data_IF_845745022880
#
_entry.id   IF_845745022880
#
_cell.length_a   1.000
_cell.length_b   1.000
_cell.length_c   1.000
_cell.angle_alpha   90.00
_cell.angle_beta   90.00
_cell.angle_gamma   90.00
#
_symmetry.space_group_name_H-M   'P 1'
#
loop_
_entity.id
_entity.type
_entity.pdbx_description
1 polymer ?
#
# COMPACT_ATOMS: atom_id res chain seq x y z
N UNK A 1 13.47 -35.40 18.49
CA UNK A 1 13.95 -33.53 19.07
C UNK A 1 14.27 -32.91 17.96
N UNK A 2 13.22 -32.16 17.53
CA UNK A 2 13.14 -31.64 15.93
C UNK A 2 14.08 -31.15 15.68
N UNK A 3 14.98 -31.48 14.49
CA UNK A 3 15.60 -30.11 13.93
C UNK A 3 15.06 -29.31 13.03
N UNK A 4 14.35 -28.20 13.63
CA UNK A 4 13.71 -27.02 12.89
C UNK A 4 14.88 -26.28 12.46
N UNK A 5 15.82 -26.85 11.79
CA UNK A 5 17.12 -25.97 11.13
C UNK A 5 16.05 -25.34 9.89
N UNK A 6 15.24 -23.99 10.33
CA UNK A 6 14.41 -23.33 9.47
C UNK A 6 16.22 -22.45 8.77
N UNK A 7 16.24 -23.26 7.80
CA UNK A 7 17.09 -22.58 6.51
C UNK A 7 17.19 -20.92 6.51
N UNK A 8 18.01 -20.07 7.21
CA UNK A 8 18.26 -18.81 7.31
C UNK A 8 18.63 -18.42 5.35
N UNK A 9 17.62 -18.28 4.12
CA UNK A 9 18.89 -18.29 3.01
C UNK A 9 19.12 -17.21 3.34
N UNK A 10 20.29 -17.40 3.11
CA UNK A 10 21.10 -15.91 3.14
C UNK A 10 21.16 -15.62 1.31
N UNK A 11 20.38 -14.12 1.76
CA UNK A 11 20.06 -13.17 0.31
C UNK A 11 21.68 -12.92 -0.18
N UNK A 12 21.52 -13.50 -1.69
CA UNK A 12 22.61 -12.64 -2.35
C UNK A 12 22.84 -10.71 -2.04
N UNK A 13 24.18 -10.52 -1.77
CA UNK A 13 24.69 -8.95 -2.10
C UNK A 13 23.21 -8.36 -3.62
N UNK A 14 23.53 -8.87 -4.65
CA UNK A 14 22.21 -8.48 -5.47
C UNK A 14 20.60 -8.83 -5.36
N UNK A 15 20.52 -10.01 -4.74
CA UNK A 15 18.89 -10.31 -3.86
C UNK A 15 18.65 -8.53 -3.21
N UNK A 16 19.59 -8.53 -2.12
CA UNK A 16 19.05 -8.02 -1.26
C UNK A 16 19.08 -6.65 -2.05
N UNK A 17 19.54 -6.15 -2.77
CA UNK A 17 19.76 -4.87 -3.76
C UNK A 17 18.51 -4.98 -4.68
N UNK A 18 17.95 -5.60 -4.56
CA UNK A 18 16.90 -6.01 -5.62
C UNK A 18 15.64 -5.80 -4.84
N UNK A 19 15.57 -6.05 -3.33
CA UNK A 19 14.72 -5.89 -2.77
C UNK A 19 14.30 -4.34 -1.68
N UNK A 20 15.45 -4.23 -1.43
CA UNK A 20 15.79 -3.01 -1.45
C UNK A 20 15.00 -1.93 -2.52
N UNK A 21 15.26 -1.88 -3.77
CA UNK A 21 14.76 -0.94 -4.96
C UNK A 21 13.70 -1.07 -4.91
N UNK A 22 12.99 -2.64 -4.79
CA UNK A 22 11.32 -2.60 -4.97
C UNK A 22 10.71 -1.82 -3.89
N UNK A 23 11.42 -2.06 -2.45
CA UNK A 23 10.68 -1.38 -1.08
C UNK A 23 10.75 -0.37 -1.48
N UNK A 24 11.86 0.19 -1.93
CA UNK A 24 12.36 2.16 -2.07
C UNK A 24 11.38 2.31 -3.30
N UNK A 25 10.75 1.78 -4.69
CA UNK A 25 10.15 2.35 -5.22
C UNK A 25 8.22 2.22 -4.84
N UNK A 26 7.80 1.19 -3.71
CA UNK A 26 6.72 1.14 -3.22
C UNK A 26 6.49 2.39 -2.25
N UNK A 27 8.17 2.81 -1.24
CA UNK A 27 7.46 3.85 -0.51
C UNK A 27 7.43 5.05 -0.93
N UNK A 28 8.11 5.43 -2.38
CA UNK A 28 7.88 6.74 -2.95
C UNK A 28 6.65 6.55 -3.39
N UNK A 29 5.89 5.51 -4.13
CA UNK A 29 4.71 5.46 -4.32
C UNK A 29 3.27 5.93 -3.54
N UNK A 30 3.79 5.10 -2.52
CA UNK A 30 2.82 5.21 -1.36
C UNK A 30 2.74 7.03 -0.49
N UNK A 31 3.96 7.80 -1.14
CA UNK A 31 4.02 9.15 -0.03
C UNK A 31 3.61 9.67 -1.73
N UNK A 32 3.33 10.16 -2.55
CA UNK A 32 3.04 10.52 -4.19
C UNK A 32 1.44 10.28 -3.51
N UNK A 33 1.02 9.38 -3.81
CA UNK A 33 -0.11 8.73 -3.34
C UNK A 33 -0.76 9.51 -2.04
N UNK A 34 0.04 9.48 -1.11
CA UNK A 34 -0.30 10.22 0.15
C UNK A 34 -0.85 12.02 0.07
N UNK A 35 0.07 12.05 -0.32
CA UNK A 35 0.17 13.76 -0.76
C UNK A 35 -1.16 14.00 -1.76
N UNK A 36 -1.17 13.29 -2.75
CA UNK A 36 -2.67 13.81 -3.62
C UNK A 36 -3.90 13.56 -2.66
N UNK A 37 -3.62 12.49 -1.86
CA UNK A 37 -4.37 12.36 -1.13
C UNK A 37 -4.71 13.32 -0.46
N UNK A 38 -3.59 13.80 0.46
CA UNK A 38 -3.98 15.26 1.20
C UNK A 38 -4.40 16.31 0.48
N UNK A 39 -4.31 16.64 -1.08
CA UNK A 39 -4.43 17.58 -1.48
C UNK A 39 -6.16 17.47 -2.07
N UNK A 40 -6.66 16.28 -2.31
CA UNK A 40 -7.50 16.30 -2.28
C UNK A 40 -8.73 16.26 -1.03
N UNK A 41 -8.41 16.11 0.18
CA UNK A 41 -8.92 16.46 1.16
C UNK A 41 -8.95 18.00 1.76
N UNK A 42 -7.67 18.80 0.92
CA UNK A 42 -7.55 20.36 1.07
C UNK A 42 -9.00 20.79 0.21
N UNK A 43 -8.77 19.91 -0.90
CA UNK A 43 -9.75 20.77 -1.79
C UNK A 43 -11.13 20.35 -1.87
N UNK A 44 -11.68 19.29 -0.67
CA UNK A 44 -12.80 19.31 0.22
C UNK A 44 -13.23 20.10 0.61
N UNK A 45 -12.13 20.50 1.93
CA UNK A 45 -12.24 21.47 2.70
C UNK A 45 -12.77 22.73 2.23
N UNK A 46 -12.79 23.19 1.03
CA UNK A 46 -11.94 24.73 0.48
C UNK A 46 -13.78 24.38 -0.65
N UNK A 47 -14.54 23.38 -0.38
CA UNK A 47 -15.71 23.55 -1.24
C UNK A 47 -15.72 23.52 -2.87
N UNK A 48 -14.62 23.33 -3.51
CA UNK A 48 -14.42 23.01 -4.76
C UNK A 48 -14.27 22.28 -5.99
N UNK A 49 -16.01 21.84 -6.26
CA UNK A 49 -16.28 20.77 -7.13
C UNK A 49 -15.56 19.98 -8.21
N UNK A 50 -14.97 21.08 -9.02
CA UNK A 50 -14.63 20.68 -10.33
C UNK A 50 -13.09 20.10 -9.96
N UNK A 51 -12.77 20.68 -8.95
CA UNK A 51 -11.09 20.31 -8.71
C UNK A 51 -11.09 19.29 -7.70
N UNK A 52 -12.12 18.93 -6.91
CA UNK A 52 -12.06 17.82 -6.29
C UNK A 52 -12.08 16.39 -7.02
N UNK A 53 -12.77 16.64 -8.38
CA UNK A 53 -13.57 15.46 -9.37
C UNK A 53 -11.95 15.58 -10.41
N UNK A 54 -11.08 16.44 -10.49
CA UNK A 54 -9.71 16.48 -11.26
C UNK A 54 -8.94 15.75 -10.52
N UNK A 55 -8.48 15.89 -9.15
CA UNK A 55 -8.06 15.54 -8.19
C UNK A 55 -8.24 13.91 -7.89
N UNK A 56 -9.47 13.75 -7.62
CA UNK A 56 -9.86 12.23 -7.42
C UNK A 56 -9.55 11.38 -8.92
N UNK A 57 -9.56 11.83 -9.94
CA UNK A 57 -9.40 11.11 -11.35
C UNK A 57 -7.59 11.14 -11.34
N UNK A 58 -7.00 11.98 -10.85
CA UNK A 58 -5.36 11.84 -10.66
C UNK A 58 -5.01 10.45 -9.73
N UNK A 59 -5.78 10.25 -8.45
CA UNK A 59 -5.28 9.20 -7.85
C UNK A 59 -5.93 8.39 -8.42
N UNK A 60 -7.00 8.44 -9.06
CA UNK A 60 -6.95 7.19 -9.91
C UNK A 60 -6.11 6.54 -10.91
N UNK A 61 -5.40 7.86 -11.63
CA UNK A 61 -4.75 6.98 -12.19
C UNK A 61 -3.37 6.55 -11.61
N UNK A 62 -2.79 7.12 -10.56
CA UNK A 62 -1.42 7.23 -9.57
C UNK A 62 -1.68 5.95 -8.81
N UNK A 63 -3.12 5.15 -8.97
CA UNK A 63 -3.16 4.15 -7.87
C UNK A 63 -3.06 3.28 -9.29
N UNK A 64 -3.64 3.05 -10.31
CA UNK A 64 -3.68 2.10 -11.32
C UNK A 64 -2.22 2.33 -11.94
N UNK A 65 -1.09 3.16 -12.15
CA UNK A 65 0.11 3.10 -12.27
C UNK A 65 0.54 2.61 -11.39
N UNK A 66 0.61 2.24 -10.51
CA UNK A 66 1.53 1.93 -8.88
C UNK A 66 1.29 0.42 -8.97
N UNK A 67 -0.25 0.30 -9.12
CA UNK A 67 -0.43 -1.52 -9.20
C UNK A 67 0.95 -2.55 -9.11
N UNK A 68 1.66 -2.50 -10.62
CA UNK A 68 2.68 -3.01 -10.73
C UNK A 68 3.54 -3.57 -9.62
N UNK A 69 3.66 -2.52 -9.39
CA UNK A 69 5.19 -2.09 -8.36
C UNK A 69 4.60 -2.73 -6.57
N UNK A 70 3.61 -2.47 -6.80
CA UNK A 70 2.31 -3.17 -5.24
C UNK A 70 2.75 -5.04 -5.81
N UNK A 71 2.05 -5.05 -6.81
CA UNK A 71 2.24 -6.85 -6.73
C UNK A 71 3.87 -7.41 -6.77
N UNK A 72 4.88 -6.58 -7.34
CA UNK A 72 6.40 -6.56 -7.03
C UNK A 72 6.65 -6.73 -5.96
N UNK A 73 6.45 -5.62 -4.82
CA UNK A 73 6.25 -5.91 -3.72
C UNK A 73 6.11 -7.18 -3.06
N UNK A 74 4.72 -7.49 -3.41
CA UNK A 74 4.07 -9.05 -3.17
C UNK A 74 4.66 -10.41 -3.04
N UNK A 75 5.30 -9.93 -4.50
CA UNK A 75 6.24 -11.23 -5.05
C UNK A 75 7.37 -11.07 -3.91
N UNK A 76 8.05 -9.97 -3.82
CA UNK A 76 9.47 -9.96 -3.04
C UNK A 76 8.88 -10.54 -1.82
N UNK A 77 7.98 -10.07 -0.74
CA UNK A 77 7.43 -10.67 0.74
C UNK A 77 7.56 -12.28 0.51
N UNK A 78 6.83 -12.59 -0.62
CA UNK A 78 6.27 -14.28 -0.97
C UNK A 78 7.78 -14.80 -1.21
N UNK A 79 8.71 -14.34 -1.81
CA UNK A 79 9.97 -15.09 -1.93
C UNK A 79 11.01 -15.11 -0.49
N UNK A 80 10.87 -13.99 0.33
CA UNK A 80 11.35 -13.61 1.67
C UNK A 80 10.79 -14.81 2.42
N UNK A 81 9.40 -15.47 2.15
CA UNK A 81 8.87 -16.26 3.11
C UNK A 81 8.03 -15.15 4.49
N UNK A 82 7.71 -13.71 3.94
CA UNK A 82 7.37 -13.01 4.95
C UNK A 82 5.75 -12.67 4.49
N UNK A 83 4.32 -13.12 5.64
CA UNK A 83 3.39 -12.51 5.50
C UNK A 83 3.13 -11.15 5.58
N UNK A 84 3.98 -10.49 6.16
CA UNK A 84 3.97 -9.20 6.49
C UNK A 84 4.90 -8.58 6.61
N UNK A 85 4.95 -6.90 5.99
CA UNK A 85 6.24 -6.00 5.97
C UNK A 85 6.88 -5.92 7.54
N UNK A 86 6.10 -6.34 8.51
CA UNK A 86 7.03 -6.57 9.44
C UNK A 86 7.75 -8.02 9.80
N UNK A 87 7.17 -9.23 9.25
CA UNK A 87 8.11 -10.20 8.95
C UNK A 87 8.76 -10.12 8.07
N UNK A 88 8.53 -9.46 7.01
CA UNK A 88 9.87 -9.28 6.15
C UNK A 88 11.12 -8.52 6.41
N UNK A 89 10.85 -7.50 7.27
CA UNK A 89 11.86 -6.63 8.16
C UNK A 89 12.50 -7.58 9.13
N UNK A 90 11.73 -8.48 9.75
CA UNK A 90 13.03 -9.28 10.55
C UNK A 90 13.46 -10.57 9.85
N UNK A 91 13.03 -11.22 9.00
CA UNK A 91 13.71 -11.98 8.14
C UNK A 91 14.64 -11.13 7.54
N UNK A 92 14.73 -9.55 7.01
CA UNK A 92 15.54 -9.22 6.58
C UNK A 92 16.79 -8.92 7.70
N UNK A 93 16.47 -8.51 8.70
CA UNK A 93 17.35 -8.26 9.44
C UNK A 93 18.35 -9.46 10.25
N UNK A 94 17.40 -10.52 10.35
CA UNK A 94 17.94 -12.21 9.99
C UNK A 94 19.55 -12.18 9.32
N UNK A 95 18.78 -11.79 8.21
CA UNK A 95 19.78 -11.56 6.95
C UNK A 95 21.31 -10.94 6.70
N UNK A 96 20.97 -9.84 7.86
CA UNK A 96 21.96 -8.79 7.67
C UNK A 96 21.51 -8.14 7.07
N UNK A 97 20.56 -7.66 6.35
CA UNK A 97 20.27 -6.84 5.25
C UNK A 97 18.92 -5.58 6.03
N UNK A 98 20.15 -4.84 7.13
CA UNK A 98 19.04 -3.45 7.59
C UNK A 98 18.73 -2.28 6.69
N UNK A 99 19.74 -2.38 5.62
CA UNK A 99 18.99 -0.82 4.67
C UNK A 99 17.61 -1.83 4.21
N UNK A 100 17.84 -2.61 3.62
CA UNK A 100 16.21 -3.22 3.23
C UNK A 100 15.01 -3.33 4.44
N UNK A 101 15.45 -4.02 5.56
CA UNK A 101 14.75 -4.05 6.67
C UNK A 101 14.02 -2.87 7.07
N UNK A 102 15.01 -1.67 7.26
CA UNK A 102 14.27 -0.04 7.39
C UNK A 102 13.32 0.36 6.52
N UNK A 103 13.87 -0.03 5.14
CA UNK A 103 12.64 0.66 4.02
C UNK A 103 11.40 -0.29 3.89
N UNK A 104 11.58 -1.90 4.79
CA UNK A 104 9.92 -2.77 4.91
C UNK A 104 9.54 -2.16 6.01
N UNK A 105 9.73 -1.53 6.86
CA UNK A 105 9.26 -0.62 7.94
C UNK A 105 8.97 0.76 7.61
N UNK A 106 9.73 1.47 7.22
CA UNK A 106 9.12 2.96 6.36
C UNK A 106 7.57 2.75 5.54
N UNK A 107 7.78 1.60 4.71
CA UNK A 107 6.84 0.78 3.56
C UNK A 107 5.65 0.87 4.71
N UNK A 108 5.86 0.01 5.56
CA UNK A 108 4.84 -0.23 6.72
C UNK A 108 3.95 1.14 7.44
N UNK A 109 4.62 1.39 7.98
CA UNK A 109 4.39 3.02 8.66
C UNK A 109 3.56 4.05 7.28
N UNK A 110 4.57 4.03 5.88
CA UNK A 110 3.64 4.58 5.04
C UNK A 110 2.57 4.31 4.74
N UNK A 111 2.02 2.67 4.52
CA UNK A 111 0.82 2.74 4.20
C UNK A 111 -0.39 2.25 5.46
N UNK A 112 0.44 2.79 6.39
CA UNK A 112 -0.41 2.68 7.67
C UNK A 112 -1.17 4.22 7.97
N UNK A 113 -0.18 5.49 7.63
CA UNK A 113 -0.46 6.68 6.91
C UNK A 113 -1.42 6.87 6.31
N UNK A 114 -1.33 5.96 5.12
CA UNK A 114 -1.82 6.22 3.82
C UNK A 114 -3.83 5.64 3.99
N UNK A 115 -3.20 4.78 4.96
CA UNK A 115 -4.77 4.03 5.10
C UNK A 115 -5.93 4.71 6.44
N UNK A 116 -5.10 5.52 7.09
CA UNK A 116 -5.70 6.48 7.71
C UNK A 116 -6.47 7.87 7.12
N UNK A 117 -5.61 8.46 6.36
CA UNK A 117 -5.53 9.47 5.64
C UNK A 117 -6.77 8.89 4.17
N UNK A 118 -7.06 8.46 4.06
CA UNK A 118 -7.71 7.51 2.94
C UNK A 118 -9.33 7.33 3.55
N UNK A 119 -9.51 7.00 4.99
CA UNK A 119 -10.76 6.70 5.50
C UNK A 119 -11.27 8.08 5.81
N UNK A 120 -10.31 8.82 6.07
CA UNK A 120 -10.62 10.54 6.59
C UNK A 120 -11.61 11.03 5.35
N UNK A 121 -10.72 10.98 4.11
CA UNK A 121 -10.69 11.72 2.83
C UNK A 121 -12.31 10.86 2.87
N UNK A 122 -12.25 9.41 2.51
CA UNK A 122 -13.92 8.99 2.19
C UNK A 122 -14.94 9.51 3.01
N UNK A 123 -14.67 9.45 4.34
CA UNK A 123 -15.98 10.31 5.42
C UNK A 123 -15.97 11.55 5.17
N UNK A 124 -15.42 12.18 4.86
CA UNK A 124 -15.42 13.61 4.37
C UNK A 124 -16.32 13.71 3.25
N UNK A 125 -15.74 12.71 1.90
CA UNK A 125 -16.45 12.88 0.58
C UNK A 125 -18.37 12.52 0.85
N UNK A 126 -18.30 11.32 1.97
CA UNK A 126 -19.35 10.72 2.38
C UNK A 126 -20.32 12.06 2.83
N UNK A 127 -19.74 12.99 3.61
CA UNK A 127 -20.31 13.96 4.55
C UNK A 127 -20.68 15.33 3.49
N UNK A 128 -19.58 15.33 2.83
CA UNK A 128 -20.21 16.26 1.89
C UNK A 128 -21.03 15.94 0.44
N UNK A 129 -21.09 14.83 0.15
CA UNK A 129 -22.43 14.64 -0.46
C UNK A 129 -23.33 13.42 -0.15
N UNK A 130 -24.42 13.68 -0.23
CA UNK A 130 -25.72 13.45 -0.98
C UNK A 130 -25.51 12.93 -2.14
N UNK A 131 -24.74 13.53 -2.94
CA UNK A 131 -24.71 13.32 -4.58
C UNK A 131 -23.16 12.69 -5.53
N UNK A 132 -22.11 12.67 -4.46
CA UNK A 132 -20.96 11.40 -5.12
C UNK A 132 -21.61 10.05 -4.62
N UNK A 133 -22.73 9.38 -5.07
CA UNK A 133 -23.32 8.29 -4.81
C UNK A 133 -22.45 6.94 -5.22
N UNK A 134 -22.43 7.26 -6.96
CA UNK A 134 -22.16 6.55 -7.67
C UNK A 134 -20.61 6.47 -8.30
N UNK A 135 -19.77 6.95 -8.14
CA UNK A 135 -17.57 7.05 -8.37
C UNK A 135 -17.46 6.10 -6.92
N UNK A 136 -18.09 6.32 -5.75
CA UNK A 136 -17.47 5.87 -4.56
C UNK A 136 -18.02 4.59 -4.23
N UNK A 137 -19.69 4.08 -4.86
CA UNK A 137 -19.78 2.91 -4.87
C UNK A 137 -19.15 2.08 -5.70
N UNK A 138 -18.94 2.31 -7.09
CA UNK A 138 -17.84 2.05 -7.91
C UNK A 138 -16.53 1.56 -7.87
N UNK A 139 -16.06 2.13 -6.64
CA UNK A 139 -14.88 1.95 -5.90
C UNK A 139 -15.04 0.65 -4.75
N UNK A 140 -16.06 1.14 -4.09
CA UNK A 140 -16.61 0.04 -3.11
C UNK A 140 -16.85 -1.32 -3.50
N UNK A 141 -17.44 -1.73 -4.42
CA UNK A 141 -17.72 -2.67 -5.23
C UNK A 141 -16.55 -3.79 -5.91
N UNK A 142 -15.06 -2.87 -5.86
CA UNK A 142 -14.21 -3.56 -6.46
C UNK A 142 -13.13 -3.64 -5.26
N UNK A 143 -13.67 -2.94 -4.16
CA UNK A 143 -12.94 -3.18 -2.74
C UNK A 143 -13.77 -4.95 -2.30
N UNK A 144 -15.19 -4.88 -3.15
CA UNK A 144 -16.22 -5.71 -1.80
C UNK A 144 -15.78 -7.22 -2.43
N UNK A 145 -15.48 -7.23 -3.34
CA UNK A 145 -15.05 -8.41 -4.74
C UNK A 145 -13.57 -8.85 -3.77
N UNK A 146 -12.77 -8.11 -3.57
CA UNK A 146 -11.66 -8.71 -2.97
C UNK A 146 -12.44 -9.19 -1.55
N UNK A 147 -13.16 -8.73 -0.99
CA UNK A 147 -13.72 -9.11 0.39
C UNK A 147 -14.92 -10.28 0.44
N UNK A 148 -15.45 -10.41 -0.86
CA UNK A 148 -15.97 -11.27 -1.13
C UNK A 148 -15.94 -12.58 -1.45
N UNK A 149 -14.63 -12.70 -2.37
CA UNK A 149 -13.81 -14.35 -1.99
C UNK A 149 -13.01 -14.34 -1.24
N UNK A 150 -13.18 -14.16 0.32
CA UNK A 150 -13.01 -14.92 1.60
C UNK A 150 -13.40 -15.24 2.03
N UNK A 151 -14.97 -14.92 1.57
CA UNK A 151 -16.50 -15.26 2.48
C UNK A 151 -17.08 -16.44 2.16
N UNK A 152 -17.00 -17.49 0.57
CA UNK A 152 -17.53 -18.52 0.06
C UNK A 152 -16.88 -19.51 0.32
N UNK A 153 -15.38 -19.43 0.95
CA UNK A 153 -15.18 -20.59 1.28
C UNK A 153 -13.79 -20.59 2.55
N UNK A 154 -15.04 -20.15 3.75
CA UNK A 154 -14.92 -20.83 5.28
C UNK A 154 -16.20 -21.40 5.41
#
# INVERSE_FOLDING_TARGET
MSQDAQWIRVLSTQEARTVAKTLSIGLGLVEDISEKLHKLNNLMLAGKPHEIAEAATVIETALKSAAPAFADITKTMALLGAGTLQDAATQLRKAEQNDAASLADALRHALSRFAKKSVDANRRATQLNRGINSALKSLQALGIQENGRLIAEA
#
